data_IF_633950280671
#
_entry.id   IF_633950280671
#
_cell.length_a   1.000
_cell.length_b   1.000
_cell.length_c   1.000
_cell.angle_alpha   90.00
_cell.angle_beta   90.00
_cell.angle_gamma   90.00
#
_symmetry.space_group_name_H-M   'P 1'
#
loop_
_entity.id
_entity.type
_entity.pdbx_description
1 polymer ?
#
# COMPACT_ATOMS: atom_id res chain seq x y z
N UNK A 1 -31.22 -5.55 -9.73
CA UNK A 1 -30.48 -5.07 -10.15
C UNK A 1 -29.35 -5.31 -10.15
N UNK A 2 -28.56 -5.44 -11.18
CA UNK A 2 -27.00 -6.03 -10.80
C UNK A 2 -25.69 -5.34 -10.65
N UNK A 3 -24.95 -5.32 -9.21
CA UNK A 3 -23.70 -4.91 -8.95
C UNK A 3 -23.01 -4.28 -9.56
N UNK A 4 -23.43 -4.22 -11.33
CA UNK A 4 -22.48 -3.37 -12.06
C UNK A 4 -22.70 -2.25 -12.31
N UNK A 5 -23.35 -0.96 -12.09
CA UNK A 5 -23.87 0.49 -12.44
C UNK A 5 -22.65 1.04 -11.61
N UNK A 6 -21.79 1.05 -11.47
CA UNK A 6 -20.49 1.95 -10.58
C UNK A 6 -20.16 2.39 -11.47
N UNK A 7 -20.31 3.46 -12.18
CA UNK A 7 -19.88 4.50 -12.65
C UNK A 7 -18.65 4.86 -12.37
N UNK A 8 -16.97 4.34 -12.19
CA UNK A 8 -15.82 4.79 -11.70
C UNK A 8 -15.22 5.42 -13.22
N UNK A 9 -16.04 6.65 -13.89
CA UNK A 9 -15.48 7.12 -14.97
C UNK A 9 -15.41 8.28 -14.66
N UNK A 10 -15.71 8.91 -13.05
CA UNK A 10 -15.87 10.13 -12.53
C UNK A 10 -14.05 10.83 -12.80
N UNK A 11 -13.29 11.60 -13.74
CA UNK A 11 -11.93 11.63 -13.56
C UNK A 11 -11.80 12.63 -12.82
N UNK A 12 -11.61 12.12 -11.34
CA UNK A 12 -11.05 12.83 -10.18
C UNK A 12 -9.62 13.23 -10.38
N UNK A 13 -9.43 14.35 -10.63
CA UNK A 13 -8.17 15.48 -10.22
C UNK A 13 -7.29 14.85 -9.74
N UNK A 14 -5.97 15.07 -9.99
CA UNK A 14 -5.10 14.36 -8.62
C UNK A 14 -5.18 15.71 -7.41
N UNK A 15 -5.57 17.07 -7.63
CA UNK A 15 -5.87 17.76 -6.53
C UNK A 15 -6.67 17.50 -5.73
N UNK A 16 -7.33 16.81 -5.88
CA UNK A 16 -8.87 16.13 -5.36
C UNK A 16 -8.32 14.79 -4.71
N UNK A 17 -8.02 13.75 -4.87
CA UNK A 17 -6.86 13.07 -4.34
C UNK A 17 -6.47 13.16 -3.19
N UNK A 18 -4.76 14.53 -3.64
CA UNK A 18 -4.18 15.08 -2.43
C UNK A 18 -4.94 15.43 -1.19
N UNK A 19 -6.16 16.74 -1.45
CA UNK A 19 -7.02 17.51 -0.47
C UNK A 19 -8.13 15.87 0.29
N UNK A 20 -8.28 15.12 -0.21
CA UNK A 20 -8.93 13.89 0.49
C UNK A 20 -7.54 13.17 1.20
N UNK A 21 -6.59 12.70 0.91
CA UNK A 21 -5.41 12.30 1.55
C UNK A 21 -4.75 13.40 2.83
N UNK A 22 -5.00 14.76 2.44
CA UNK A 22 -5.12 16.00 4.18
C UNK A 22 -5.93 15.70 4.83
N UNK A 23 -7.14 15.96 4.34
CA UNK A 23 -8.17 16.04 5.22
C UNK A 23 -8.04 14.55 6.41
N UNK A 24 -7.70 13.68 5.76
CA UNK A 24 -7.68 12.46 6.76
C UNK A 24 -6.25 12.70 8.02
N UNK A 25 -5.52 13.49 6.97
CA UNK A 25 -4.27 14.16 8.00
C UNK A 25 -4.62 14.83 9.46
N UNK A 26 -5.94 16.03 8.99
CA UNK A 26 -6.24 17.17 9.14
C UNK A 26 -7.35 16.85 10.85
N UNK A 27 -7.91 14.87 10.50
CA UNK A 27 -8.93 14.43 11.55
C UNK A 27 -8.13 14.31 12.67
N UNK A 28 -7.30 14.01 13.07
CA UNK A 28 -6.68 13.46 14.34
C UNK A 28 -4.91 13.90 14.11
N UNK A 29 -4.12 14.91 14.01
CA UNK A 29 -2.95 15.07 13.86
C UNK A 29 -1.81 14.67 14.60
N UNK A 30 -2.44 15.06 15.56
CA UNK A 30 -1.42 14.42 16.74
C UNK A 30 -1.31 12.97 16.96
N UNK A 31 -2.37 12.01 16.71
CA UNK A 31 -2.64 10.86 16.93
C UNK A 31 -2.04 10.02 15.45
N UNK A 32 -1.73 11.01 14.38
CA UNK A 32 -1.41 11.05 13.21
C UNK A 32 0.28 11.02 12.94
N UNK A 33 0.96 11.81 13.73
CA UNK A 33 1.74 12.31 14.23
C UNK A 33 2.63 11.11 15.05
N UNK A 34 1.77 11.10 16.05
CA UNK A 34 2.08 9.68 17.10
C UNK A 34 2.37 8.26 16.20
N UNK A 35 1.78 7.91 15.38
CA UNK A 35 2.03 6.84 14.52
C UNK A 35 3.17 7.05 13.52
N UNK A 36 3.32 7.83 13.15
CA UNK A 36 4.46 8.44 11.89
C UNK A 36 5.74 7.87 13.18
N UNK A 37 6.06 9.02 13.66
CA UNK A 37 6.66 8.96 15.06
C UNK A 37 7.47 7.24 15.21
N UNK A 38 6.18 6.64 15.53
CA UNK A 38 6.58 5.43 15.86
C UNK A 38 6.30 4.31 14.93
N UNK A 39 6.46 4.66 13.72
CA UNK A 39 6.58 3.91 12.65
C UNK A 39 7.97 4.08 12.35
N UNK A 40 8.36 5.33 12.03
CA UNK A 40 10.17 5.78 11.90
C UNK A 40 11.07 5.14 13.10
N UNK A 41 10.56 5.40 14.61
CA UNK A 41 11.32 4.48 15.65
C UNK A 41 11.41 2.79 15.16
N UNK A 42 10.21 2.35 14.27
CA UNK A 42 10.23 1.15 14.04
C UNK A 42 11.32 0.53 12.89
N UNK A 43 11.32 1.22 12.22
CA UNK A 43 12.04 1.40 10.94
C UNK A 43 13.35 1.78 11.06
N UNK A 44 13.79 2.71 11.93
CA UNK A 44 15.31 2.74 12.17
C UNK A 44 15.59 1.36 13.29
N UNK A 45 14.83 0.33 13.73
CA UNK A 45 15.30 -0.16 14.82
C UNK A 45 15.37 -1.83 13.90
N UNK A 46 14.56 -1.81 12.47
CA UNK A 46 14.84 -2.40 11.57
C UNK A 46 15.87 -2.41 11.01
N UNK A 47 16.58 -1.47 10.78
CA UNK A 47 17.79 -1.12 10.10
C UNK A 47 18.80 -1.59 11.20
N UNK A 48 19.09 -1.35 12.38
CA UNK A 48 19.97 -1.81 13.52
C UNK A 48 19.57 -3.17 13.47
N UNK A 49 18.47 -3.86 13.25
CA UNK A 49 18.55 -5.26 13.89
C UNK A 49 19.06 -5.67 12.25
N UNK A 50 19.23 -5.58 11.18
CA UNK A 50 19.79 -5.97 9.77
C UNK A 50 21.77 -5.60 10.30
N UNK A 51 21.89 -4.21 10.58
CA UNK A 51 23.32 -4.26 11.00
C UNK A 51 23.70 -5.32 11.64
N UNK A 52 23.07 -5.99 12.70
CA UNK A 52 23.75 -6.80 13.60
C UNK A 52 23.73 -8.07 12.96
N UNK A 53 23.91 -8.32 11.87
CA UNK A 53 24.26 -9.63 10.60
C UNK A 53 25.59 -9.51 10.65
N UNK A 54 26.41 -8.86 10.41
CA UNK A 54 27.86 -8.13 10.04
C UNK A 54 28.28 -8.57 11.21
N UNK A 55 28.24 -8.00 12.91
CA UNK A 55 29.00 -8.90 14.07
C UNK A 55 28.35 -9.98 14.44
N UNK A 56 27.33 -10.33 13.91
CA UNK A 56 27.37 -11.91 14.46
C UNK A 56 28.23 -12.94 13.29
N UNK A 57 28.20 -12.41 12.11
CA UNK A 57 29.21 -13.48 11.20
C UNK A 57 30.41 -13.52 11.13
N UNK A 58 30.78 -12.14 11.64
CA UNK A 58 32.62 -11.88 12.10
C UNK A 58 32.71 -12.60 13.42
N UNK A 59 31.63 -12.11 14.65
CA UNK A 59 32.19 -13.17 15.59
C UNK A 59 32.27 -14.67 15.72
N UNK A 60 31.58 -15.37 14.79
CA UNK A 60 31.01 -16.94 14.21
C UNK A 60 32.63 -17.31 13.29
N UNK A 61 33.45 -16.35 12.23
CA UNK A 61 33.95 -16.86 11.59
C UNK A 61 35.72 -16.70 11.88
N UNK A 62 35.99 -15.93 12.96
CA UNK A 62 37.19 -15.86 13.20
C UNK A 62 37.36 -15.50 15.42
N UNK A 63 37.96 -16.50 15.85
CA UNK A 63 38.68 -15.42 17.22
C UNK A 63 39.43 -14.27 16.94
N UNK A 64 38.78 -13.05 16.11
CA UNK A 64 39.76 -12.37 15.85
C UNK A 64 39.45 -11.02 16.27
N UNK A 65 41.16 -10.75 16.82
CA UNK A 65 40.90 -9.64 17.96
C UNK A 65 40.19 -8.23 17.64
N UNK A 66 39.45 -7.50 18.42
CA UNK A 66 37.99 -6.83 18.41
C UNK A 66 38.98 -5.08 17.96
N UNK A 67 40.36 -5.57 17.60
CA UNK A 67 41.17 -4.18 17.22
C UNK A 67 40.95 -3.40 15.79
N UNK A 68 40.53 -3.95 14.90
CA UNK A 68 40.52 -4.05 13.26
C UNK A 68 39.03 -3.31 13.14
N UNK A 69 38.28 -3.03 14.07
CA UNK A 69 36.84 -2.68 13.46
C UNK A 69 36.52 -1.23 13.69
N UNK A 70 36.33 -1.36 11.91
CA UNK A 70 36.07 -0.19 11.07
C UNK A 70 34.83 -0.38 10.73
N UNK A 71 34.00 1.44 10.31
CA UNK A 71 32.88 1.42 10.02
C UNK A 71 31.41 0.76 11.02
N UNK A 72 30.55 0.19 10.60
CA UNK A 72 29.36 0.23 11.36
C UNK A 72 29.83 -1.25 12.67
N UNK A 73 30.91 -1.99 12.67
CA UNK A 73 31.44 -2.83 13.34
C UNK A 73 32.02 -1.62 14.25
N UNK A 74 32.86 -1.01 14.71
CA UNK A 74 33.36 -0.09 15.52
C UNK A 74 32.19 0.66 16.42
N UNK A 75 31.16 0.74 15.55
CA UNK A 75 29.67 1.67 16.37
C UNK A 75 29.25 0.81 17.32
N UNK A 76 29.13 -0.98 16.55
CA UNK A 76 28.52 -1.63 17.76
C UNK A 76 29.60 -1.97 19.03
N UNK A 77 30.85 -2.38 18.52
CA UNK A 77 31.80 -2.36 19.73
C UNK A 77 31.70 -0.97 20.54
N UNK A 78 31.76 0.00 20.31
CA UNK A 78 31.96 1.27 20.89
C UNK A 78 30.40 1.17 21.83
N UNK A 79 29.27 1.10 21.55
CA UNK A 79 28.36 1.08 22.85
C UNK A 79 28.46 0.06 23.12
N UNK A 80 28.53 -1.23 23.41
CA UNK A 80 28.93 -2.28 23.92
C UNK A 80 29.91 -1.96 25.27
N UNK A 81 31.26 -1.63 24.86
CA UNK A 81 32.54 -1.16 25.48
C UNK A 81 31.94 0.29 26.73
N UNK A 82 31.03 1.07 26.14
CA UNK A 82 29.97 2.14 26.44
C UNK A 82 29.13 1.86 27.76
N UNK A 83 28.42 0.74 27.30
CA UNK A 83 27.76 -0.09 28.69
C UNK A 83 28.27 -1.00 29.54
N UNK A 84 29.75 -0.73 29.03
CA UNK A 84 30.02 -2.29 29.94
C UNK A 84 30.12 -3.78 29.49
N UNK A 85 29.60 -4.20 28.51
CA UNK A 85 28.97 -5.72 27.99
C UNK A 85 30.11 -5.78 27.12
N UNK A 86 30.54 -7.42 27.56
CA UNK A 86 31.39 -7.99 26.85
C UNK A 86 30.78 -8.24 25.62
N UNK A 87 31.81 -8.04 24.24
CA UNK A 87 31.48 -7.99 23.14
C UNK A 87 31.49 -9.22 22.34
N UNK A 88 30.71 -10.43 22.99
CA UNK A 88 30.79 -11.65 22.73
C UNK A 88 29.45 -12.17 22.36
N UNK A 89 29.95 -13.19 21.23
CA UNK A 89 28.59 -13.50 20.65
C UNK A 89 27.25 -13.84 21.23
N UNK A 90 27.42 -14.53 22.55
CA UNK A 90 25.76 -14.63 23.32
C UNK A 90 25.36 -13.28 23.57
N UNK A 91 26.32 -12.09 24.23
CA UNK A 91 25.58 -10.68 24.70
C UNK A 91 25.33 -9.81 23.52
N UNK A 92 25.97 -10.14 21.91
CA UNK A 92 25.38 -9.68 21.08
C UNK A 92 23.94 -10.47 20.35
N UNK A 93 23.82 -11.90 20.10
CA UNK A 93 22.48 -12.43 19.93
C UNK A 93 21.14 -11.64 21.15
N UNK A 94 21.92 -11.57 22.11
CA UNK A 94 20.92 -11.13 23.27
C UNK A 94 20.38 -9.40 23.14
N UNK A 95 21.39 -8.70 22.51
CA UNK A 95 21.49 -7.34 22.07
C UNK A 95 20.57 -7.45 20.63
N UNK A 96 20.17 -8.48 19.89
CA UNK A 96 19.73 -8.67 18.43
C UNK A 96 17.96 -8.84 19.04
N UNK A 97 17.88 -9.57 19.85
CA UNK A 97 16.61 -10.18 20.73
C UNK A 97 15.84 -9.01 21.51
N UNK A 98 16.70 -8.45 21.80
CA UNK A 98 16.21 -7.55 22.74
C UNK A 98 15.59 -6.03 21.70
N UNK A 99 16.53 -5.57 20.61
CA UNK A 99 16.52 -4.98 19.60
C UNK A 99 15.19 -4.98 18.91
N UNK A 100 14.91 -6.58 18.43
CA UNK A 100 14.14 -6.96 17.58
C UNK A 100 12.84 -6.77 18.49
N UNK A 101 12.62 -7.05 19.71
CA UNK A 101 11.24 -7.78 20.40
C UNK A 101 11.07 -6.00 20.99
N UNK A 102 12.06 -4.75 20.58
CA UNK A 102 11.41 -3.52 20.65
C UNK A 102 10.56 -3.15 19.78
N UNK A 103 11.56 -3.58 18.24
CA UNK A 103 10.80 -3.31 17.21
C UNK A 103 9.43 -3.76 17.11
N UNK A 104 9.75 -5.01 17.24
CA UNK A 104 8.41 -6.00 16.82
C UNK A 104 6.86 -5.23 17.51
N UNK A 105 7.59 -4.56 18.64
CA UNK A 105 6.31 -4.13 19.54
C UNK A 105 5.63 -2.52 19.07
N UNK A 106 6.95 -2.15 18.55
CA UNK A 106 6.79 -0.95 18.22
C UNK A 106 5.72 -1.05 16.77
N UNK A 107 6.12 -1.64 15.90
CA UNK A 107 5.14 -2.50 14.67
C UNK A 107 4.06 -2.55 14.90
N UNK A 108 3.81 -3.31 16.00
CA UNK A 108 2.69 -4.06 16.52
C UNK A 108 2.10 -3.11 17.03
N UNK A 109 2.11 -1.49 18.14
CA UNK A 109 1.56 -0.36 18.11
C UNK A 109 1.50 0.30 17.27
N UNK A 110 2.08 0.36 16.16
CA UNK A 110 2.05 1.38 14.58
C UNK A 110 0.76 1.09 14.06
N UNK A 111 0.62 -0.67 14.35
CA UNK A 111 -0.49 -1.49 13.47
C UNK A 111 -1.60 -0.97 14.15
N UNK A 112 -1.97 -1.31 15.13
CA UNK A 112 -2.87 -0.79 16.22
C UNK A 112 -3.85 0.34 16.11
N UNK A 113 -2.21 1.23 16.33
CA UNK A 113 -3.21 2.76 16.29
C UNK A 113 -3.41 2.85 15.06
N UNK A 114 -3.27 2.94 13.37
CA UNK A 114 -3.44 2.75 12.61
C UNK A 114 -5.10 2.30 12.61
N UNK A 115 -5.45 0.97 12.85
CA UNK A 115 -6.51 0.37 12.99
C UNK A 115 -7.46 1.63 14.19
N UNK A 116 -6.96 2.07 14.78
CA UNK A 116 -8.06 2.80 15.51
C UNK A 116 -7.80 4.01 14.95
N UNK A 117 -6.91 5.07 14.68
CA UNK A 117 -7.59 5.63 14.18
C UNK A 117 -8.84 5.47 12.78
N UNK A 118 -8.61 4.30 11.93
CA UNK A 118 -9.54 3.84 10.93
C UNK A 118 -11.13 3.67 11.66
N UNK A 119 -10.51 3.17 12.55
CA UNK A 119 -12.48 3.08 13.43
C UNK A 119 -13.05 4.09 13.71
N UNK A 120 -12.37 5.04 14.46
CA UNK A 120 -12.46 6.92 14.85
C UNK A 120 -12.76 7.52 13.40
N UNK A 121 -12.10 7.59 12.44
CA UNK A 121 -12.51 8.28 11.65
C UNK A 121 -13.99 7.43 10.81
N UNK A 122 -14.38 6.21 10.25
CA UNK A 122 -15.33 5.62 10.11
C UNK A 122 -16.29 6.32 11.40
N UNK A 123 -16.84 5.71 12.34
CA UNK A 123 -17.31 6.05 13.13
C UNK A 123 -18.26 7.77 12.91
N UNK A 124 -17.15 8.77 12.96
CA UNK A 124 -16.81 10.22 13.08
C UNK A 124 -17.91 10.25 11.60
N UNK A 125 -17.48 9.87 10.18
CA UNK A 125 -18.20 10.31 9.29
C UNK A 125 -18.99 9.48 9.14
N UNK A 126 -19.75 8.23 9.69
CA UNK A 126 -21.10 7.51 10.08
C UNK A 126 -21.87 8.56 10.96
N UNK A 127 -21.63 8.82 11.92
CA UNK A 127 -22.34 10.00 12.89
C UNK A 127 -22.58 11.40 11.84
N UNK A 128 -21.71 11.80 10.86
CA UNK A 128 -22.02 13.33 10.42
C UNK A 128 -22.66 12.97 8.95
N UNK A 129 -22.46 11.80 8.43
CA UNK A 129 -23.26 11.47 7.55
C UNK A 129 -24.66 11.01 7.78
N UNK A 130 -24.83 10.66 9.17
CA UNK A 130 -26.71 10.27 9.60
C UNK A 130 -26.93 11.55 10.02
N UNK A 131 -26.35 12.27 10.33
CA UNK A 131 -26.87 13.14 10.90
C UNK A 131 -27.39 14.56 9.66
N UNK A 132 -26.63 14.39 8.72
CA UNK A 132 -27.17 15.24 7.25
C UNK A 132 -28.03 14.56 6.97
N UNK A 133 -28.45 13.54 6.77
CA UNK A 133 -29.32 12.42 6.48
C UNK A 133 -30.86 12.92 6.83
N UNK A 134 -30.54 13.04 8.45
CA UNK A 134 -31.67 13.56 9.05
C UNK A 134 -32.30 14.83 8.53
N UNK A 135 -31.27 15.68 8.10
CA UNK A 135 -31.54 17.25 8.00
C UNK A 135 -31.91 17.60 6.52
N UNK A 136 -32.14 16.20 5.90
CA UNK A 136 -31.52 16.31 4.63
C UNK A 136 -33.64 16.97 3.85
N UNK A 137 -33.99 17.08 2.71
CA UNK A 137 -35.32 17.42 2.10
C UNK A 137 -35.77 16.35 2.17
N UNK A 138 -37.17 15.55 1.88
CA UNK A 138 -38.11 14.14 1.06
C UNK A 138 -37.16 14.52 0.10
N UNK A 139 -37.58 15.89 -0.61
CA UNK A 139 -37.28 15.29 -2.10
C UNK A 139 -35.91 14.75 -2.18
N UNK A 140 -35.09 15.03 -1.49
CA UNK A 140 -33.69 14.61 -1.81
C UNK A 140 -33.80 12.89 -1.95
N UNK A 141 -34.58 12.47 -0.67
CA UNK A 141 -34.17 10.80 -0.29
C UNK A 141 -35.88 9.93 -1.76
N UNK A 142 -36.54 11.19 -2.03
CA UNK A 142 -36.68 10.89 -3.47
C UNK A 142 -36.23 10.60 -4.97
N UNK A 143 -35.56 11.21 -5.23
CA UNK A 143 -34.50 11.27 -5.88
C UNK A 143 -33.48 10.49 -5.99
N UNK A 144 -32.50 10.18 -4.72
CA UNK A 144 -31.48 9.29 -4.64
C UNK A 144 -31.75 7.83 -4.06
N UNK A 145 -33.13 7.79 -3.63
CA UNK A 145 -33.61 6.45 -2.52
C UNK A 145 -32.71 5.96 -1.46
N UNK A 146 -33.48 5.76 -0.30
CA UNK A 146 -33.71 5.26 1.07
C UNK A 146 -32.26 4.62 0.96
N UNK A 147 -32.53 3.51 -0.16
CA UNK A 147 -31.39 2.50 0.20
C UNK A 147 -29.89 3.01 -0.04
N UNK A 148 -29.60 3.87 -1.30
CA UNK A 148 -28.33 4.74 -1.34
C UNK A 148 -27.95 5.66 -0.25
N UNK A 149 -28.75 6.32 0.26
CA UNK A 149 -28.55 6.54 1.55
C UNK A 149 -27.84 6.05 2.75
N UNK A 150 -28.98 4.86 2.68
CA UNK A 150 -27.84 3.84 3.83
C UNK A 150 -26.69 3.50 3.55
N UNK A 151 -26.67 3.03 2.16
CA UNK A 151 -25.39 2.42 1.85
C UNK A 151 -24.24 3.39 1.96
N UNK A 152 -24.43 4.72 1.88
CA UNK A 152 -23.88 5.79 1.88
C UNK A 152 -23.37 6.08 3.42
N UNK A 153 -24.22 5.62 4.43
CA UNK A 153 -23.56 6.01 5.38
C UNK A 153 -23.16 4.59 6.08
N UNK A 154 -23.26 3.77 6.03
CA UNK A 154 -22.79 2.43 6.38
C UNK A 154 -21.88 1.77 6.01
N UNK A 155 -21.65 1.68 3.93
CA UNK A 155 -20.77 0.69 3.63
C UNK A 155 -19.44 2.47 3.14
N UNK A 156 -20.28 3.12 2.29
CA UNK A 156 -18.94 4.07 1.41
C UNK A 156 -18.49 4.51 2.33
N UNK A 157 -18.93 4.99 3.57
CA UNK A 157 -17.95 5.66 4.90
C UNK A 157 -16.63 4.62 4.95
N UNK A 158 -17.07 3.47 5.06
CA UNK A 158 -15.89 2.08 5.56
C UNK A 158 -15.14 1.96 4.30
N UNK A 159 -15.51 2.32 3.19
CA UNK A 159 -14.55 2.51 2.09
C UNK A 159 -13.56 3.66 1.94
N UNK A 160 -14.09 4.55 2.80
CA UNK A 160 -13.35 6.05 2.88
C UNK A 160 -12.90 5.87 4.10
N UNK A 161 -12.65 5.27 4.76
CA UNK A 161 -11.83 4.84 6.15
C UNK A 161 -10.56 3.70 5.48
N UNK A 162 -11.01 3.29 4.45
CA UNK A 162 -9.57 2.24 4.33
C UNK A 162 -9.03 3.17 3.37
N UNK A 163 -8.70 4.13 2.83
CA UNK A 163 -8.04 5.37 2.40
C UNK A 163 -6.91 5.59 2.86
N UNK A 164 -7.68 5.67 4.76
CA UNK A 164 -6.27 6.36 5.51
C UNK A 164 -5.35 5.45 6.03
N UNK A 165 -5.70 4.10 5.72
CA UNK A 165 -5.03 2.93 6.49
C UNK A 165 -3.75 3.15 5.12
N UNK A 166 -4.19 2.89 4.17
CA UNK A 166 -3.25 2.50 2.68
C UNK A 166 -2.31 3.85 2.79
N UNK A 167 -2.93 5.11 3.27
CA UNK A 167 -1.74 6.21 3.09
C UNK A 167 -0.80 6.29 4.18
N UNK A 168 -1.41 5.75 5.31
CA UNK A 168 -0.48 5.97 6.64
C UNK A 168 0.66 4.41 6.34
N UNK A 169 0.03 3.68 5.74
CA UNK A 169 1.10 2.24 5.62
C UNK A 169 2.21 2.64 4.27
N UNK A 170 1.58 3.17 3.40
CA UNK A 170 2.32 4.04 1.84
C UNK A 170 3.64 4.75 2.93
N UNK A 171 3.49 5.78 3.75
CA UNK A 171 3.89 6.65 4.16
C UNK A 171 4.89 5.75 5.10
N UNK A 172 4.43 4.92 6.11
CA UNK A 172 5.90 3.73 6.84
C UNK A 172 6.45 3.21 5.74
N UNK A 173 5.83 2.27 4.77
CA UNK A 173 6.70 1.68 3.66
C UNK A 173 7.69 2.62 3.09
N UNK A 174 7.45 3.77 2.61
CA UNK A 174 8.29 4.45 2.49
C UNK A 174 9.53 5.28 3.04
N UNK A 175 9.06 5.20 4.30
CA UNK A 175 10.29 5.42 4.83
C UNK A 175 11.19 4.19 5.12
N UNK A 176 10.55 2.90 5.34
CA UNK A 176 11.24 1.97 5.57
C UNK A 176 12.52 1.76 4.65
N UNK A 177 11.66 1.86 3.06
CA UNK A 177 12.19 1.53 1.94
C UNK A 177 13.26 2.80 2.34
N UNK A 178 13.29 3.87 2.11
CA UNK A 178 14.34 4.86 2.51
C UNK A 178 15.05 4.34 3.30
N UNK A 179 15.22 3.81 4.61
CA UNK A 179 16.06 3.64 5.71
C UNK A 179 16.82 2.34 4.90
N UNK A 180 16.09 1.50 4.37
CA UNK A 180 16.97 0.56 3.44
C UNK A 180 17.51 0.54 3.01
N UNK A 181 17.98 2.03 1.63
CA UNK A 181 18.50 2.43 0.26
C UNK A 181 19.10 3.13 1.27
N UNK A 182 18.90 3.78 2.64
CA UNK A 182 20.63 4.49 3.05
C UNK A 182 21.33 3.40 3.59
N UNK A 183 20.85 2.09 3.90
CA UNK A 183 22.00 1.24 4.53
C UNK A 183 22.37 0.56 3.49
N UNK A 184 22.21 0.63 2.60
CA UNK A 184 22.55 -0.48 1.62
C UNK A 184 23.07 0.68 0.48
N UNK A 185 23.33 2.12 0.76
CA UNK A 185 24.03 2.71 -0.29
C UNK A 185 24.92 2.69 0.31
N UNK A 186 25.35 3.19 2.09
CA UNK A 186 26.44 3.18 2.67
C UNK A 186 27.09 1.37 2.78
N UNK A 187 26.44 0.53 2.67
CA UNK A 187 27.13 -1.01 3.46
C UNK A 187 27.58 -1.10 1.43
N UNK A 188 27.37 -1.14 0.50
CA UNK A 188 27.18 -0.94 -1.01
C UNK A 188 26.94 -0.20 -2.02
N UNK A 189 27.58 0.67 -2.11
CA UNK A 189 27.26 1.69 -3.03
C UNK A 189 27.03 2.04 -4.50
N UNK A 190 28.22 0.89 -4.99
CA UNK A 190 27.74 0.36 -6.48
C UNK A 190 27.10 -0.50 -6.59
N UNK A 191 26.99 -1.53 -5.64
CA UNK A 191 25.89 -2.61 -6.13
C UNK A 191 24.38 -1.80 -6.17
N UNK A 192 23.94 -1.30 -4.43
CA UNK A 192 23.07 -0.62 -5.08
C UNK A 192 22.38 0.54 -6.17
N UNK A 193 23.34 1.07 -6.70
CA UNK A 193 23.45 1.77 -7.73
C UNK A 193 22.46 0.87 -8.93
N UNK A 194 23.53 -0.18 -8.82
CA UNK A 194 23.36 -1.11 -9.95
C UNK A 194 22.01 -1.92 -10.01
N UNK A 195 21.19 -2.36 -8.46
CA UNK A 195 20.26 -2.58 -8.46
C UNK A 195 19.10 -1.71 -8.62
N UNK A 196 19.11 -0.44 -8.94
CA UNK A 196 18.17 0.73 -8.57
C UNK A 196 18.30 0.77 -10.32
N UNK A 197 19.16 0.61 -10.81
CA UNK A 197 19.61 0.84 -12.50
C UNK A 197 18.60 -0.55 -13.09
N UNK A 198 18.65 -1.60 -12.33
CA UNK A 198 18.28 -2.72 -13.00
C UNK A 198 16.02 -3.20 -12.55
N UNK A 199 16.21 -2.45 -11.42
CA UNK A 199 14.71 -2.90 -10.76
C UNK A 199 14.36 -1.22 -11.27
N UNK A 200 14.77 -0.24 -11.89
CA UNK A 200 14.21 0.76 -12.31
C UNK A 200 13.94 0.70 -13.94
N UNK A 201 14.99 0.06 -14.73
CA UNK A 201 15.04 -0.86 -15.83
C UNK A 201 13.46 -1.67 -16.12
N UNK A 202 13.51 -2.48 -15.24
CA UNK A 202 12.59 -3.55 -14.87
C UNK A 202 11.03 -3.04 -14.81
N UNK A 203 11.10 -2.05 -13.86
CA UNK A 203 9.87 -1.03 -13.81
C UNK A 203 9.46 -0.48 -14.88
N UNK A 204 10.30 0.22 -15.65
CA UNK A 204 10.01 1.21 -17.12
C UNK A 204 9.99 0.43 -18.02
N UNK A 205 10.34 -1.33 -18.75
CA UNK A 205 10.24 -2.13 -19.23
C UNK A 205 8.79 -2.30 -18.88
N UNK A 206 8.43 -2.81 -17.77
CA UNK A 206 6.60 -3.39 -17.29
C UNK A 206 5.51 -2.01 -17.32
N UNK A 207 6.16 -1.38 -17.07
CA UNK A 207 5.21 0.39 -17.54
C UNK A 207 4.84 0.42 -19.33
N UNK A 208 6.37 0.20 -19.70
CA UNK A 208 5.60 0.56 -21.28
C UNK A 208 5.70 -0.25 -22.28
N UNK A 209 5.59 -1.73 -21.71
CA UNK A 209 5.62 -2.79 -22.56
C UNK A 209 4.07 -3.40 -22.13
N UNK A 210 4.35 -3.79 -20.73
CA UNK A 210 3.14 -4.58 -20.58
C UNK A 210 1.44 -4.02 -20.21
N UNK A 211 2.12 -2.54 -19.86
CA UNK A 211 0.58 -1.89 -19.25
C UNK A 211 0.02 -1.42 -20.52
N UNK A 212 0.24 -1.09 -22.12
CA UNK A 212 0.03 -0.97 -22.85
C UNK A 212 -1.12 -2.57 -23.72
N UNK A 213 0.09 -3.43 -22.90
CA UNK A 213 -0.77 -4.97 -23.52
C UNK A 213 -2.48 -5.49 -22.89
N UNK A 214 -2.70 -4.28 -21.42
CA UNK A 214 -3.71 -4.54 -21.06
C UNK A 214 -4.84 -3.67 -22.17
N UNK A 215 -4.47 -2.59 -22.56
CA UNK A 215 -5.16 -1.36 -23.70
C UNK A 215 -5.47 -2.48 -24.65
N UNK A 216 -4.60 -3.03 -25.27
CA UNK A 216 -5.18 -3.53 -26.33
C UNK A 216 -6.10 -5.44 -25.98
N UNK A 217 -5.34 -5.69 -24.93
CA UNK A 217 -6.41 -6.62 -24.20
C UNK A 217 -8.23 -6.55 -24.33
N UNK A 218 -8.63 -5.01 -23.90
CA UNK A 218 -9.61 -4.75 -23.58
C UNK A 218 -10.28 -4.57 -25.36
N UNK A 219 -9.31 -3.91 -26.37
CA UNK A 219 -9.66 -3.67 -27.36
C UNK A 219 -10.04 -5.35 -28.46
N UNK A 220 -9.37 -6.29 -27.71
CA UNK A 220 -9.66 -7.93 -28.27
C UNK A 220 -10.91 -8.23 -27.95
N UNK A 221 -11.21 -7.92 -25.97
CA UNK A 221 -12.16 -8.18 -25.68
C UNK A 221 -13.28 -7.71 -26.39
N UNK A 222 -14.01 -6.59 -26.37
CA UNK A 222 -14.39 -5.97 -27.34
C UNK A 222 -15.04 -6.30 -28.70
N UNK A 223 -14.00 -6.93 -29.44
CA UNK A 223 -14.21 -7.04 -30.91
C UNK A 223 -14.56 -8.77 -30.76
N UNK A 224 -14.40 -9.12 -29.83
CA UNK A 224 -14.99 -10.83 -29.65
C UNK A 224 -15.95 -10.65 -28.98
N UNK A 225 -16.61 -10.01 -27.98
CA UNK A 225 -17.89 -9.62 -27.63
C UNK A 225 -18.59 -9.49 -28.81
N UNK A 226 -18.52 -8.38 -29.45
CA UNK A 226 -19.03 -8.36 -30.94
C UNK A 226 -19.53 -9.15 -31.74
N UNK A 227 -18.76 -9.88 -32.03
CA UNK A 227 -18.24 -11.61 -32.40
C UNK A 227 -19.50 -12.20 -32.80
N UNK A 228 -19.31 -12.56 -30.68
CA UNK A 228 -20.24 -13.23 -30.09
C UNK A 228 -22.10 -12.96 -30.16
N UNK A 229 -22.12 -11.79 -30.38
CA UNK A 229 -23.20 -11.18 -30.67
C UNK A 229 -23.50 -11.56 -31.91
N UNK A 230 -22.74 -11.20 -32.47
CA UNK A 230 -23.59 -11.08 -33.79
C UNK A 230 -23.52 -12.76 -34.57
N UNK A 231 -22.73 -13.58 -34.25
CA UNK A 231 -23.06 -15.11 -34.52
C UNK A 231 -24.58 -15.38 -33.43
N UNK A 232 -24.34 -14.96 -32.60
CA UNK A 232 -25.68 -15.12 -31.65
C UNK A 232 -26.84 -14.97 -32.83
N UNK A 233 -26.74 -13.62 -32.69
CA UNK A 233 -28.30 -13.29 -33.62
C UNK A 233 -28.23 -13.72 -34.42
N UNK A 234 -27.41 -14.01 -35.71
CA UNK A 234 -27.47 -14.80 -36.89
C UNK A 234 -27.86 -16.12 -36.78
N UNK A 235 -27.59 -16.88 -35.80
CA UNK A 235 -28.11 -18.37 -35.48
C UNK A 235 -29.40 -18.60 -34.90
N UNK A 236 -29.93 -17.18 -33.98
CA UNK A 236 -31.05 -17.40 -33.24
C UNK A 236 -32.13 -16.82 -34.61
N UNK A 237 -32.13 -16.19 -35.87
CA UNK A 237 -32.39 -15.48 -36.61
C UNK A 237 -32.40 -16.29 -37.86
N UNK A 238 -31.84 -17.27 -37.58
CA UNK A 238 -31.60 -18.33 -39.09
C UNK A 238 -32.69 -18.49 -39.75
N UNK A 239 -34.06 -18.73 -39.13
CA UNK A 239 -35.44 -19.25 -39.57
C UNK A 239 -35.71 -17.99 -40.64
N UNK A 240 -35.77 -16.80 -39.87
CA UNK A 240 -35.87 -15.49 -40.82
C UNK A 240 -34.99 -15.04 -41.96
N UNK A 241 -34.12 -15.19 -41.99
CA UNK A 241 -32.90 -15.24 -42.53
C UNK A 241 -33.00 -15.89 -43.89
N UNK A 242 -33.54 -17.28 -43.73
CA UNK A 242 -33.77 -18.02 -44.85
C UNK A 242 -35.22 -18.29 -45.37
N UNK A 243 -35.70 -17.39 -44.63
CA UNK A 243 -37.21 -17.11 -45.06
C UNK A 243 -36.89 -15.94 -46.11
N UNK A 244 -36.67 -14.60 -45.71
CA UNK A 244 -36.31 -13.39 -46.52
C UNK A 244 -35.79 -13.44 -48.04
N UNK A 245 -34.43 -14.87 -47.40
CA UNK A 245 -33.42 -14.78 -48.49
C UNK A 245 -31.71 -13.90 -47.98
N UNK A 246 -31.95 -12.94 -47.15
CA UNK A 246 -31.01 -12.00 -46.74
C UNK A 246 -29.81 -12.54 -46.61
N UNK A 247 -29.59 -13.62 -46.48
CA UNK A 247 -27.96 -14.90 -46.02
C UNK A 247 -27.10 -13.86 -46.72
N UNK A 248 -27.39 -12.85 -47.61
CA UNK A 248 -26.11 -12.22 -48.60
C UNK A 248 -25.72 -10.79 -47.83
N UNK A 249 -26.36 -10.15 -46.74
CA UNK A 249 -26.74 -8.48 -46.53
C UNK A 249 -26.09 -8.80 -45.13
N UNK A 250 -25.90 -10.06 -44.58
CA UNK A 250 -24.96 -10.20 -43.25
C UNK A 250 -23.12 -10.06 -43.11
N UNK A 251 -23.15 -9.66 -45.03
CA UNK A 251 -21.37 -10.11 -44.69
C UNK A 251 -20.90 -8.55 -45.61
#
# INVERSE_FOLDING_TARGET
MTEDDIDIDENVTRRQKIDALLDVAKFNPRFTALIVVLALGAAVLEGVGLGFILPIVELVQTDTSLSQADGIMGVFVTIYQTLGIPFTLGYVVVGVAAVMTVRYTLSFLVAWFREALRNYYVRDLQIRAFDNALDAKVEYFDQEGSDDILNAIITQTVYAGRVIMRVVQLLAQSFLSLVYLLIALVMAPWLTVASIFVLGGITVLMRRVVEPGYELGDIVADANERRQEAAQAGTQGIRDIRIFGVASELY
#
